data_IF_218186719813
#
_entry.id   IF_218186719813
#
_cell.length_a   1.000
_cell.length_b   1.000
_cell.length_c   1.000
_cell.angle_alpha   90.00
_cell.angle_beta   90.00
_cell.angle_gamma   90.00
#
_symmetry.space_group_name_H-M   'P 1'
#
loop_
_entity.id
_entity.type
_entity.pdbx_description
1 polymer ?
#
# COMPACT_ATOMS: atom_id res chain seq x y z
N UNK A 1 -32.96 -16.20 6.38
CA UNK A 1 -32.14 -15.48 7.05
C UNK A 1 -33.03 -13.89 7.08
N UNK A 2 -33.15 -12.88 8.52
CA UNK A 2 -33.58 -11.51 8.08
C UNK A 2 -32.04 -11.03 7.44
N UNK A 3 -32.23 -10.21 7.02
CA UNK A 3 -31.28 -9.03 6.63
C UNK A 3 -31.29 -8.00 7.69
N UNK A 4 -30.33 -7.98 8.57
CA UNK A 4 -29.76 -7.23 9.49
C UNK A 4 -29.79 -5.86 8.61
N UNK A 5 -30.76 -4.65 8.47
CA UNK A 5 -31.65 -3.46 8.03
C UNK A 5 -30.62 -2.71 8.82
N UNK A 6 -29.55 -3.08 9.97
CA UNK A 6 -28.76 -2.04 10.23
C UNK A 6 -27.61 -1.39 9.96
N UNK A 7 -27.29 -2.05 8.94
CA UNK A 7 -26.01 -1.66 7.93
C UNK A 7 -26.00 -1.01 7.06
N UNK A 8 -24.87 0.14 7.03
CA UNK A 8 -24.53 1.56 6.25
C UNK A 8 -24.83 0.78 5.29
N UNK A 9 -25.52 1.75 4.13
CA UNK A 9 -25.28 1.18 2.61
C UNK A 9 -23.89 1.18 2.02
N UNK A 10 -23.22 0.62 0.72
CA UNK A 10 -22.31 0.27 0.80
C UNK A 10 -22.67 1.17 -1.15
N UNK A 11 -22.03 2.55 -1.51
CA UNK A 11 -22.33 3.44 -2.80
C UNK A 11 -21.41 2.94 -3.83
N UNK A 12 -22.12 2.80 -5.11
CA UNK A 12 -21.24 3.03 -6.26
C UNK A 12 -21.51 3.87 -7.23
N UNK A 13 -20.52 4.78 -7.44
CA UNK A 13 -20.75 5.52 -8.52
C UNK A 13 -19.66 5.86 -9.58
N UNK A 14 -20.03 6.23 -10.76
CA UNK A 14 -18.98 6.63 -11.80
C UNK A 14 -17.94 7.88 -11.48
N UNK A 15 -16.88 8.14 -11.73
CA UNK A 15 -16.65 9.35 -11.43
C UNK A 15 -16.29 10.22 -13.08
N UNK A 16 -17.00 11.33 -13.00
CA UNK A 16 -17.16 12.24 -14.39
C UNK A 16 -16.29 13.37 -14.38
N UNK A 17 -14.82 13.34 -13.49
CA UNK A 17 -14.49 14.62 -12.99
C UNK A 17 -15.12 15.88 -12.34
N UNK A 18 -15.80 15.94 -11.64
CA UNK A 18 -16.83 16.72 -10.96
C UNK A 18 -16.77 16.37 -8.96
N UNK A 19 -17.03 16.83 -8.63
CA UNK A 19 -17.15 17.16 -7.35
C UNK A 19 -18.56 16.61 -6.98
N UNK A 20 -19.63 16.84 -8.43
CA UNK A 20 -21.06 16.04 -8.14
C UNK A 20 -20.97 14.75 -7.89
N UNK A 21 -19.92 13.96 -8.52
CA UNK A 21 -19.83 12.93 -8.58
C UNK A 21 -19.63 11.79 -7.13
N UNK A 22 -18.53 12.54 -6.87
CA UNK A 22 -18.52 12.31 -5.22
C UNK A 22 -19.48 12.79 -4.50
N UNK A 23 -20.47 14.05 -4.54
CA UNK A 23 -21.93 14.28 -3.90
C UNK A 23 -22.71 12.90 -4.03
N UNK A 24 -22.79 12.49 -5.30
CA UNK A 24 -23.65 11.29 -5.25
C UNK A 24 -23.59 10.30 -4.69
N UNK A 25 -22.05 9.83 -4.42
CA UNK A 25 -21.68 8.48 -3.74
C UNK A 25 -21.86 8.89 -2.15
N UNK A 26 -21.82 10.00 -2.02
CA UNK A 26 -21.76 10.29 -0.27
C UNK A 26 -23.29 10.28 -0.01
N UNK A 27 -24.06 10.51 -0.57
CA UNK A 27 -25.44 10.74 -0.83
C UNK A 27 -26.34 9.32 -0.58
N UNK A 28 -25.66 8.55 -1.63
CA UNK A 28 -25.91 7.34 -1.67
C UNK A 28 -25.45 6.15 -0.08
N UNK A 29 -24.71 6.54 0.57
CA UNK A 29 -24.25 5.81 1.43
C UNK A 29 -24.85 6.79 2.70
N UNK A 30 -25.30 7.74 2.69
CA UNK A 30 -25.94 8.42 4.02
C UNK A 30 -24.69 9.39 4.87
N UNK A 31 -23.69 9.42 4.17
CA UNK A 31 -22.49 9.64 4.19
C UNK A 31 -22.46 10.80 5.69
N UNK A 32 -23.25 12.03 5.50
CA UNK A 32 -23.80 13.02 6.44
C UNK A 32 -24.24 13.18 7.36
N UNK A 33 -25.51 11.45 7.54
CA UNK A 33 -26.52 11.14 8.98
C UNK A 33 -25.91 12.12 10.02
N UNK A 34 -24.61 11.82 10.43
CA UNK A 34 -24.32 12.17 11.48
C UNK A 34 -23.64 12.93 11.93
N UNK A 35 -23.29 13.95 10.58
CA UNK A 35 -22.00 14.89 10.10
C UNK A 35 -22.64 16.64 10.98
N UNK A 36 -21.36 16.51 11.61
CA UNK A 36 -21.59 18.15 12.33
C UNK A 36 -20.47 19.28 11.48
N UNK A 37 -21.24 20.08 10.98
CA UNK A 37 -20.15 21.40 10.53
C UNK A 37 -19.24 21.77 11.82
N UNK A 38 -19.37 21.51 13.06
CA UNK A 38 -18.41 21.85 13.87
C UNK A 38 -17.32 20.56 14.57
N UNK A 39 -17.32 19.54 13.68
CA UNK A 39 -16.30 18.50 13.69
C UNK A 39 -15.16 18.88 12.96
N UNK A 40 -14.23 18.20 14.23
CA UNK A 40 -12.85 18.14 13.20
C UNK A 40 -12.50 16.88 12.52
N UNK A 41 -12.48 17.42 11.03
CA UNK A 41 -12.75 16.20 10.10
C UNK A 41 -11.19 15.97 10.20
N UNK A 42 -10.97 14.91 10.22
CA UNK A 42 -9.74 14.30 9.47
C UNK A 42 -9.30 13.14 8.31
N UNK A 43 -9.04 13.82 7.44
CA UNK A 43 -9.27 13.12 6.29
C UNK A 43 -7.56 12.25 5.83
N UNK A 44 -7.96 11.28 5.56
CA UNK A 44 -6.52 9.89 5.56
C UNK A 44 -6.62 9.32 4.24
N UNK A 45 -5.89 10.23 3.05
CA UNK A 45 -5.46 9.53 1.85
C UNK A 45 -4.80 8.38 2.16
N UNK A 46 -4.42 8.06 0.46
CA UNK A 46 -3.08 6.65 1.35
C UNK A 46 -1.73 7.61 0.36
N UNK A 47 -0.78 7.71 0.78
CA UNK A 47 0.29 8.40 -0.07
C UNK A 47 1.49 7.53 0.33
N UNK A 48 1.48 6.07 0.69
CA UNK A 48 2.41 5.62 1.43
C UNK A 48 3.85 5.83 1.11
N UNK A 49 4.62 6.30 -0.10
CA UNK A 49 6.24 6.78 0.16
C UNK A 49 6.12 7.84 -0.98
N UNK A 50 7.05 8.89 -0.92
CA UNK A 50 7.73 9.55 -2.07
C UNK A 50 9.31 9.77 -2.04
N UNK A 51 9.82 9.99 -3.26
CA UNK A 51 11.23 10.42 -3.72
C UNK A 51 11.16 11.00 -4.37
N UNK A 52 11.86 12.18 -4.47
CA UNK A 52 11.94 13.37 -5.66
C UNK A 52 13.33 12.52 -6.71
N UNK A 53 13.99 11.69 -6.21
CA UNK A 53 14.90 11.64 -7.37
C UNK A 53 14.57 10.47 -7.91
N UNK A 54 13.36 9.75 -8.05
CA UNK A 54 12.60 8.59 -8.26
C UNK A 54 11.22 8.99 -8.05
N UNK A 55 10.33 9.83 -8.21
CA UNK A 55 9.45 10.20 -8.29
C UNK A 55 8.41 9.09 -8.85
N UNK A 56 7.37 8.29 -8.14
CA UNK A 56 6.22 6.86 -8.64
C UNK A 56 5.20 8.11 -9.56
N UNK A 57 5.49 7.17 -11.16
CA UNK A 57 4.03 7.65 -11.33
C UNK A 57 2.87 7.71 -10.63
N UNK A 58 1.67 8.59 -10.07
CA UNK A 58 0.82 8.63 -9.13
C UNK A 58 -0.46 7.49 -9.19
N UNK A 59 -0.54 7.50 -11.00
CA UNK A 59 -1.72 6.79 -11.15
C UNK A 59 -2.19 5.54 -10.43
N UNK A 60 -3.29 5.25 -9.92
CA UNK A 60 -3.40 3.88 -8.85
C UNK A 60 -2.76 3.34 -7.85
N UNK A 61 -1.69 4.25 -7.46
CA UNK A 61 -0.46 4.19 -6.59
C UNK A 61 -1.24 5.07 -5.10
N UNK A 62 -1.18 6.23 -5.32
CA UNK A 62 -1.37 7.36 -4.66
C UNK A 62 -3.32 7.69 -4.43
N UNK A 63 -3.94 8.18 -3.67
CA UNK A 63 -4.94 8.72 -4.00
C UNK A 63 -5.03 9.98 -4.54
N UNK A 64 -5.75 10.27 -5.23
CA UNK A 64 -5.58 11.31 -6.81
C UNK A 64 -6.28 12.60 -5.97
N UNK A 65 -5.40 13.48 -5.88
CA UNK A 65 -5.17 14.54 -5.20
C UNK A 65 -6.36 15.35 -5.65
N UNK A 66 -7.08 15.62 -6.52
CA UNK A 66 -8.56 16.17 -7.16
C UNK A 66 -9.63 15.44 -6.35
N UNK A 67 -10.00 14.27 -6.16
CA UNK A 67 -10.63 13.60 -5.47
C UNK A 67 -10.60 14.28 -3.35
N UNK A 68 -9.73 14.36 -3.25
CA UNK A 68 -9.36 14.98 -1.82
C UNK A 68 -9.80 16.48 -1.95
N UNK A 69 -9.71 17.02 -3.39
CA UNK A 69 -10.13 18.33 -2.80
C UNK A 69 -11.84 18.85 -3.15
N UNK A 70 -12.11 17.46 -3.93
CA UNK A 70 -13.64 17.80 -4.32
C UNK A 70 -14.30 17.21 -3.24
N UNK A 71 -13.88 16.24 -2.21
CA UNK A 71 -14.65 16.38 -0.62
C UNK A 71 -14.24 17.18 -0.22
N UNK A 72 -13.29 18.07 0.25
CA UNK A 72 -12.53 19.42 0.74
C UNK A 72 -13.77 20.40 0.29
N UNK A 73 -14.15 20.84 -0.98
CA UNK A 73 -14.98 21.25 -1.08
C UNK A 73 -16.28 21.64 -0.77
N UNK A 74 -17.26 19.60 -0.91
CA UNK A 74 -18.11 19.55 -0.25
C UNK A 74 -18.25 20.07 1.53
N UNK A 75 -17.20 19.56 2.21
CA UNK A 75 -17.14 19.70 3.50
C UNK A 75 -17.35 21.35 3.49
N UNK A 76 -16.65 21.60 3.14
CA UNK A 76 -16.76 23.34 3.28
C UNK A 76 -17.75 24.21 2.74
N UNK A 77 -18.53 23.66 1.63
CA UNK A 77 -20.30 23.49 1.61
C UNK A 77 -20.86 23.15 2.64
N UNK A 78 -20.65 22.27 3.07
CA UNK A 78 -21.72 21.61 4.25
C UNK A 78 -20.89 22.71 5.41
N UNK A 79 -20.08 23.79 5.41
CA UNK A 79 -19.90 24.56 6.40
C UNK A 79 -18.73 23.60 7.54
N UNK A 80 -17.76 23.05 7.05
CA UNK A 80 -16.93 22.70 8.28
C UNK A 80 -16.13 23.21 7.84
N UNK A 81 -15.46 23.97 9.19
CA UNK A 81 -14.35 24.67 8.78
C UNK A 81 -12.94 24.52 9.61
N UNK A 82 -13.43 23.13 9.92
CA UNK A 82 -11.49 21.92 11.00
C UNK A 82 -11.94 20.82 10.00
N UNK A 83 -10.74 21.35 9.32
CA UNK A 83 -10.33 19.97 8.32
C UNK A 83 -8.75 19.70 8.66
N UNK A 84 -8.53 18.48 8.70
CA UNK A 84 -6.71 18.04 8.45
C UNK A 84 -6.47 17.22 7.55
N UNK A 85 -5.51 16.96 7.02
CA UNK A 85 -4.75 15.81 6.21
C UNK A 85 -3.97 15.35 6.77
N UNK A 86 -4.15 14.02 7.53
CA UNK A 86 -2.88 13.06 7.89
C UNK A 86 -2.62 12.03 7.23
N UNK A 87 -1.50 11.69 7.19
CA UNK A 87 -1.15 10.70 6.78
C UNK A 87 0.66 10.56 7.56
N UNK A 88 1.13 8.69 7.38
CA UNK A 88 2.16 8.17 7.70
C UNK A 88 3.18 7.64 6.81
N UNK A 89 3.22 8.22 5.67
CA UNK A 89 4.59 7.76 4.97
C UNK A 89 5.67 6.80 5.47
N UNK A 90 6.16 5.72 4.40
CA UNK A 90 7.39 5.40 4.47
C UNK A 90 8.23 6.14 4.54
N UNK A 91 9.61 6.36 5.23
CA UNK A 91 10.63 6.95 4.98
C UNK A 91 11.60 6.23 4.23
N UNK A 92 11.94 6.71 3.10
CA UNK A 92 12.67 5.81 2.06
C UNK A 92 14.09 6.06 2.39
N UNK A 93 14.36 7.09 2.22
CA UNK A 93 15.67 8.06 2.82
C UNK A 93 15.47 9.03 4.02
N UNK A 94 16.43 8.77 4.97
CA UNK A 94 16.19 9.83 6.35
C UNK A 94 15.68 10.68 6.18
N UNK A 95 15.01 11.09 6.51
CA UNK A 95 14.18 12.50 6.14
C UNK A 95 13.40 12.79 5.14
N UNK A 96 13.15 11.83 4.76
CA UNK A 96 12.07 12.01 3.47
C UNK A 96 10.80 11.06 3.75
N UNK A 97 9.98 11.59 3.92
CA UNK A 97 8.95 11.34 4.87
C UNK A 97 7.66 11.76 4.11
N UNK A 98 6.70 11.91 4.95
CA UNK A 98 5.44 12.20 4.71
C UNK A 98 5.45 13.84 3.97
N UNK A 99 6.28 14.29 5.16
CA UNK A 99 6.14 15.84 4.67
C UNK A 99 6.52 16.02 2.48
N UNK A 100 7.61 14.96 2.09
CA UNK A 100 8.00 15.13 0.90
C UNK A 100 6.84 14.27 -0.10
N UNK A 101 6.19 13.35 0.87
CA UNK A 101 4.93 13.13 0.15
C UNK A 101 3.61 14.31 -0.39
N UNK A 102 3.53 15.05 1.02
CA UNK A 102 2.52 16.28 0.97
C UNK A 102 3.12 17.15 -0.31
N UNK A 103 4.29 16.96 -0.09
CA UNK A 103 4.58 18.33 -1.50
C UNK A 103 4.53 17.58 -2.56
N UNK A 104 5.24 16.88 -3.03
CA UNK A 104 5.35 16.28 -3.85
C UNK A 104 3.48 15.71 -4.76
N UNK A 105 2.98 15.03 -3.99
CA UNK A 105 1.75 15.09 -4.79
C UNK A 105 0.45 16.33 -4.35
N UNK A 106 1.05 17.53 -4.16
CA UNK A 106 0.22 18.71 -4.13
C UNK A 106 -0.36 18.66 -2.88
N UNK A 107 -0.47 18.15 -2.12
CA UNK A 107 -1.08 18.63 -0.44
C UNK A 107 -0.73 19.54 0.17
N UNK A 108 0.45 20.26 -0.29
CA UNK A 108 0.79 21.69 0.55
C UNK A 108 0.31 22.67 -0.17
N UNK A 109 -0.17 22.35 -1.88
CA UNK A 109 -0.68 23.24 -2.40
C UNK A 109 -2.40 23.29 -1.78
N UNK A 110 -2.76 22.45 -1.67
CA UNK A 110 -4.38 22.33 -1.32
C UNK A 110 -4.37 22.79 -0.21
N UNK A 111 -3.37 22.00 1.14
CA UNK A 111 -3.53 23.08 2.30
C UNK A 111 -3.48 24.49 2.25
N UNK A 112 -2.70 25.56 1.95
CA UNK A 112 -2.86 26.46 1.32
C UNK A 112 -4.25 27.30 0.75
N UNK A 113 -4.32 26.33 -0.18
CA UNK A 113 -5.56 27.07 -0.94
C UNK A 113 -6.82 27.29 0.06
N UNK A 114 -6.91 25.83 0.84
CA UNK A 114 -8.36 25.82 1.17
C UNK A 114 -8.28 25.88 3.01
N UNK A 115 -7.06 26.34 3.40
CA UNK A 115 -6.83 26.30 5.38
C UNK A 115 -7.12 25.08 5.93
N UNK A 116 -5.87 24.22 5.11
CA UNK A 116 -5.84 22.80 5.89
C UNK A 116 -5.24 22.89 6.72
N UNK A 117 -4.96 21.87 8.05
CA UNK A 117 -3.95 21.23 8.26
C UNK A 117 -3.39 20.09 7.70
N UNK A 118 -1.58 20.04 7.80
CA UNK A 118 -1.56 18.85 7.33
C UNK A 118 -1.21 18.06 8.45
N UNK A 119 -1.33 16.97 8.38
CA UNK A 119 -0.41 16.04 10.03
C UNK A 119 0.18 15.12 9.41
N UNK A 120 1.72 14.93 10.19
CA UNK A 120 2.80 13.36 9.54
C UNK A 120 2.53 13.09 11.41
N UNK A 121 1.86 11.41 11.09
CA UNK A 121 1.25 11.21 11.87
C UNK A 121 2.48 9.90 12.07
N UNK A 122 3.59 10.02 12.00
CA UNK A 122 5.13 9.50 12.32
C UNK A 122 5.82 9.94 13.09
N UNK A 123 5.33 11.67 13.36
CA UNK A 123 5.95 12.65 14.07
C UNK A 123 4.99 13.41 15.28
N UNK A 124 3.17 12.58 15.23
CA UNK A 124 2.30 12.70 15.94
C UNK A 124 2.92 12.30 17.25
N UNK A 125 2.19 12.84 18.60
CA UNK A 125 1.89 11.83 19.95
C UNK A 125 1.11 10.54 19.51
N UNK A 126 1.30 9.88 20.78
CA UNK A 126 0.45 8.46 20.02
C UNK A 126 -0.09 7.72 21.24
N UNK A 127 -0.64 7.10 21.17
CA UNK A 127 -1.48 6.24 21.82
C UNK A 127 -1.22 4.59 21.98
N UNK A 128 -0.76 3.90 22.83
CA UNK A 128 -0.76 2.01 22.68
C UNK A 128 -1.82 1.82 22.97
N UNK A 129 -2.01 0.08 21.84
CA UNK A 129 -3.24 -0.26 21.99
C UNK A 129 -2.95 -1.81 22.00
N UNK A 130 -3.59 -2.74 22.98
CA UNK A 130 -3.15 -4.04 22.80
C UNK A 130 -4.06 -4.80 21.74
N UNK A 131 -2.83 -5.59 20.61
CA UNK A 131 -3.58 -6.63 19.54
C UNK A 131 -3.46 -7.94 20.31
N UNK A 132 -4.29 -8.51 20.17
CA UNK A 132 -3.63 -10.05 21.40
C UNK A 132 -2.99 -9.44 22.71
N UNK A 133 -2.29 -10.65 22.75
CA UNK A 133 -1.51 -10.70 24.12
C UNK A 133 -0.14 -10.14 24.31
N UNK A 134 0.50 -10.23 23.43
CA UNK A 134 2.05 -9.58 23.25
C UNK A 134 2.10 -8.46 22.35
N UNK A 135 0.98 -7.90 21.55
CA UNK A 135 1.75 -6.92 20.96
C UNK A 135 0.69 -5.55 21.30
N UNK A 136 1.50 -4.32 21.08
CA UNK A 136 1.40 -3.03 21.74
C UNK A 136 1.36 -2.23 20.17
N UNK A 137 0.65 -1.61 19.63
CA UNK A 137 0.12 -0.96 18.33
C UNK A 137 0.19 0.85 18.80
N UNK A 138 0.98 1.50 18.49
CA UNK A 138 0.59 3.07 18.87
C UNK A 138 0.14 3.60 17.60
N UNK A 139 -1.10 4.07 17.66
CA UNK A 139 -1.63 4.76 16.60
C UNK A 139 -1.68 6.57 17.56
N UNK A 140 -1.47 7.43 16.06
CA UNK A 140 -0.88 8.84 16.21
C UNK A 140 -2.30 9.31 16.82
N UNK A 141 -2.09 9.88 17.86
CA UNK A 141 -3.24 10.65 18.24
C UNK A 141 -4.33 11.56 17.39
N UNK A 142 -4.01 12.07 16.75
CA UNK A 142 -4.42 13.01 15.87
C UNK A 142 -5.70 12.13 14.93
N UNK A 143 -5.50 11.46 14.50
CA UNK A 143 -6.18 10.06 14.26
C UNK A 143 -7.46 9.14 15.41
N UNK A 144 -6.90 9.18 16.03
CA UNK A 144 -7.45 9.05 17.21
C UNK A 144 -8.55 10.05 18.17
N UNK A 145 -8.68 11.38 17.66
CA UNK A 145 -9.42 12.43 18.47
C UNK A 145 -10.10 13.51 17.96
N UNK A 146 -10.27 12.85 15.74
CA UNK A 146 -10.63 13.32 15.26
C UNK A 146 -12.47 13.46 15.36
N UNK A 147 -13.06 14.17 15.23
CA UNK A 147 -14.59 13.68 15.42
C UNK A 147 -15.20 13.19 14.33
N UNK A 148 -14.76 12.96 13.13
CA UNK A 148 -14.91 12.53 11.55
C UNK A 148 -13.98 12.26 11.09
N UNK A 149 -13.68 11.08 11.25
CA UNK A 149 -12.44 10.37 10.15
C UNK A 149 -12.68 9.67 8.89
N UNK A 150 -12.52 10.49 8.05
CA UNK A 150 -12.64 9.91 6.63
C UNK A 150 -11.23 9.06 5.84
N UNK A 151 -11.80 7.82 5.97
CA UNK A 151 -10.70 7.37 5.16
C UNK A 151 -10.47 6.86 3.97
N UNK A 152 -9.63 7.74 2.58
CA UNK A 152 -9.73 7.73 1.59
C UNK A 152 -8.45 6.56 0.58
N UNK A 153 -8.83 5.18 0.47
CA UNK A 153 -7.72 4.57 0.36
C UNK A 153 -7.94 4.64 -1.57
N UNK A 154 -6.65 4.10 -2.07
CA UNK A 154 -6.58 3.81 -3.77
C UNK A 154 -7.48 2.29 -3.96
N UNK A 155 -8.32 2.15 -4.62
CA UNK A 155 -8.70 0.91 -5.57
C UNK A 155 -7.00 0.30 -6.09
N UNK A 156 -6.55 -0.72 -4.86
CA UNK A 156 -5.52 -1.62 -5.40
C UNK A 156 -5.15 -2.76 -5.33
N UNK A 157 -4.69 -3.55 -5.58
CA UNK A 157 -3.61 -4.90 -5.15
C UNK A 157 -2.27 -4.71 -4.52
N UNK A 158 -2.33 -5.33 -4.11
CA UNK A 158 -0.86 -5.65 -3.03
C UNK A 158 -0.54 -7.04 -2.75
N UNK A 159 0.98 -7.21 -3.30
CA UNK A 159 1.82 -8.22 -3.39
C UNK A 159 1.83 -9.91 -1.90
N UNK A 160 1.51 -8.86 -0.74
CA UNK A 160 1.46 -9.36 0.52
C UNK A 160 0.04 -9.45 0.93
N UNK A 161 -0.79 -8.86 0.73
CA UNK A 161 -2.24 -9.03 1.14
C UNK A 161 -3.36 -8.93 0.14
N UNK A 162 -3.02 -9.43 -1.21
CA UNK A 162 -3.88 -9.65 -1.97
C UNK A 162 -4.22 -8.00 -2.42
N UNK A 163 -5.15 -7.39 -1.28
CA UNK A 163 -5.22 -6.33 -1.65
C UNK A 163 -5.12 -5.30 -0.82
N UNK A 164 -5.03 -3.58 -1.02
CA UNK A 164 -4.90 -2.62 -0.05
C UNK A 164 -6.03 -2.29 0.51
N UNK A 165 -6.92 -1.43 0.03
CA UNK A 165 -7.79 -0.70 0.40
C UNK A 165 -8.40 -0.20 1.65
N UNK A 166 -9.36 -0.31 2.57
CA UNK A 166 -9.44 0.60 3.62
C UNK A 166 -9.24 0.22 4.60
N UNK A 167 -9.32 -0.92 5.33
CA UNK A 167 -8.89 -1.44 6.29
C UNK A 167 -7.03 -1.47 6.35
N UNK A 168 -6.33 -1.66 5.29
CA UNK A 168 -5.25 -1.48 5.39
C UNK A 168 -4.84 -0.39 5.64
N UNK A 169 -5.66 0.64 4.54
CA UNK A 169 -4.99 1.85 4.87
C UNK A 169 -4.91 2.67 6.37
N UNK A 170 -5.66 1.87 7.35
CA UNK A 170 -5.31 2.76 8.22
C UNK A 170 -3.81 2.24 8.97
N UNK A 171 -2.89 1.79 8.49
CA UNK A 171 -2.12 0.92 8.76
C UNK A 171 -0.87 2.07 8.66
N UNK A 172 -0.96 3.26 7.87
CA UNK A 172 -0.62 4.35 7.83
C UNK A 172 -0.77 5.35 9.08
N UNK A 173 -1.67 5.22 10.04
CA UNK A 173 -1.94 6.05 11.08
C UNK A 173 -0.98 5.67 12.47
N UNK A 174 -0.02 4.06 11.94
CA UNK A 174 0.53 4.08 12.94
C UNK A 174 2.01 4.68 13.40
N UNK A 175 2.67 4.56 13.92
CA UNK A 175 4.02 5.16 14.60
C UNK A 175 5.24 4.11 13.86
N UNK A 176 6.40 4.61 12.94
CA UNK A 176 7.09 3.68 12.27
C UNK A 176 7.22 2.69 12.94
N UNK A 177 7.91 1.94 14.18
CA UNK A 177 7.87 1.44 14.88
C UNK A 177 7.09 -0.04 14.61
N UNK A 178 5.64 0.62 15.15
CA UNK A 178 4.31 -0.24 15.22
C UNK A 178 4.36 -0.93 13.56
N UNK A 179 4.52 -0.01 12.75
CA UNK A 179 4.20 -0.45 11.53
C UNK A 179 4.86 -1.46 10.94
N UNK A 180 6.72 -1.17 11.10
CA UNK A 180 7.52 -2.51 11.08
C UNK A 180 7.38 -3.71 12.12
N UNK A 181 6.38 -3.19 13.35
CA UNK A 181 6.07 -4.50 14.30
C UNK A 181 4.94 -5.30 13.70
N UNK A 182 4.13 -4.86 12.88
CA UNK A 182 3.07 -5.43 11.93
C UNK A 182 3.48 -6.91 11.30
N UNK A 183 4.98 -6.44 10.96
CA UNK A 183 5.60 -6.95 10.09
C UNK A 183 6.57 -8.55 10.84
N UNK A 184 5.87 -8.87 12.18
CA UNK A 184 7.19 -10.05 12.70
C UNK A 184 6.90 -11.08 12.51
N UNK A 185 8.17 -11.99 12.72
CA UNK A 185 7.92 -13.61 11.93
C UNK A 185 7.18 -14.37 12.70
N UNK A 186 6.51 -13.99 13.91
CA UNK A 186 5.49 -15.22 14.40
C UNK A 186 4.26 -14.25 14.50
N UNK A 187 3.97 -13.69 13.97
CA UNK A 187 2.63 -12.39 13.42
C UNK A 187 2.26 -12.40 12.15
N UNK A 188 0.33 -12.77 12.24
CA UNK A 188 0.30 -12.60 11.11
C UNK A 188 0.27 -11.00 10.72
N UNK A 189 0.68 -10.59 9.25
CA UNK A 189 0.65 -9.33 9.03
C UNK A 189 -0.53 -8.46 8.76
N UNK A 190 -1.35 -9.43 8.76
CA UNK A 190 -2.99 -8.92 8.07
C UNK A 190 -4.01 -9.48 9.22
N UNK A 191 -3.33 -10.06 10.02
CA UNK A 191 -4.56 -10.03 11.22
C UNK A 191 -4.04 -9.02 12.72
N UNK A 192 -2.32 -8.31 12.70
CA UNK A 192 -1.80 -6.93 13.24
C UNK A 192 -3.06 -5.61 12.94
N UNK A 193 -3.02 -5.33 11.28
CA UNK A 193 -3.36 -4.26 11.05
C UNK A 193 -5.07 -4.19 10.80
N UNK A 194 -5.43 -5.65 10.91
CA UNK A 194 -7.07 -5.75 10.60
C UNK A 194 -7.99 -5.28 12.09
N UNK A 195 -7.15 -4.94 13.26
CA UNK A 195 -7.17 -4.45 14.44
C UNK A 195 -7.67 -2.88 14.55
N UNK A 196 -6.77 -1.86 13.59
CA UNK A 196 -6.26 -0.83 13.75
C UNK A 196 -7.99 -0.06 13.50
N UNK A 197 -8.88 -0.60 12.61
CA UNK A 197 -10.17 0.07 12.73
C UNK A 197 -11.06 -0.61 13.44
N UNK A 198 -10.59 -1.08 14.61
CA UNK A 198 -11.30 -0.91 15.94
C UNK A 198 -11.02 -0.20 17.18
N UNK A 199 -9.89 0.46 16.80
CA UNK A 199 -9.76 1.72 17.98
C UNK A 199 -9.72 2.87 16.83
N UNK A 200 -9.67 3.26 15.63
CA UNK A 200 -10.07 4.43 14.83
C UNK A 200 -11.12 4.50 14.08
N UNK A 201 -12.04 3.88 14.25
CA UNK A 201 -13.18 3.66 13.46
C UNK A 201 -13.72 4.71 12.93
N UNK A 202 -13.33 4.83 11.71
CA UNK A 202 -13.70 5.60 10.40
C UNK A 202 -15.12 6.08 10.55
N UNK A 203 -15.40 7.33 10.27
CA UNK A 203 -16.65 7.34 10.20
C UNK A 203 -17.35 7.44 8.72
N UNK A 204 -16.34 7.43 8.20
CA UNK A 204 -16.52 6.91 6.47
C UNK A 204 -15.25 6.49 5.57
N UNK A 205 -15.61 5.98 4.81
CA UNK A 205 -14.31 5.19 3.61
C UNK A 205 -15.26 5.41 2.46
N UNK A 206 -14.35 6.16 1.66
CA UNK A 206 -14.19 6.27 0.20
C UNK A 206 -12.95 6.27 -0.67
N UNK A 207 -13.27 4.55 -1.18
CA UNK A 207 -12.19 4.08 -2.19
C UNK A 207 -12.07 4.78 -3.53
N UNK A 208 -11.15 5.49 -3.70
CA UNK A 208 -10.22 5.77 -4.53
C UNK A 208 -9.89 5.17 -5.90
N UNK A 209 -11.28 4.78 -7.01
CA UNK A 209 -11.57 3.98 -7.89
C UNK A 209 -10.92 4.55 -8.99
N UNK A 210 -10.79 5.87 -9.14
CA UNK A 210 -10.30 6.50 -10.43
C UNK A 210 -9.29 5.72 -11.42
N UNK A 211 -8.03 5.41 -10.93
CA UNK A 211 -6.93 4.53 -11.29
C UNK A 211 -7.33 3.36 -10.18
N UNK A 212 -7.09 2.17 -11.08
CA UNK A 212 -6.62 1.06 -10.07
C UNK A 212 -5.70 0.55 -10.48
N UNK A 213 -4.55 0.00 -9.50
CA UNK A 213 -3.63 -0.69 -9.56
C UNK A 213 -3.13 -2.39 -9.65
N UNK A 214 -2.81 -3.23 -10.83
CA UNK A 214 -2.34 -4.56 -10.30
C UNK A 214 -1.12 -4.79 -10.12
N UNK A 215 -0.90 -5.59 -9.56
CA UNK A 215 0.73 -6.47 -9.06
C UNK A 215 1.49 -5.57 -8.52
N UNK A 216 0.88 -5.04 -7.53
CA UNK A 216 2.03 -4.10 -6.60
C UNK A 216 1.36 -3.37 -5.52
N UNK A 217 1.78 -2.71 -5.20
CA UNK A 217 1.01 -1.63 -4.19
C UNK A 217 2.51 -0.31 -4.51
N UNK A 218 2.79 -0.07 -5.32
CA UNK A 218 3.54 0.70 -5.95
C UNK A 218 4.04 1.10 -7.40
N UNK A 219 4.85 1.94 -8.04
CA UNK A 219 5.32 1.92 -9.10
C UNK A 219 5.71 0.64 -10.03
N UNK A 220 5.76 -0.37 -9.83
CA UNK A 220 6.06 -1.77 -10.10
C UNK A 220 4.55 -2.42 -11.12
N UNK A 221 3.67 -2.14 -10.58
CA UNK A 221 2.50 -2.87 -11.00
C UNK A 221 1.95 -1.91 -12.28
N UNK A 222 0.76 -2.16 -12.91
CA UNK A 222 -0.14 -1.58 -14.04
C UNK A 222 -0.92 -0.49 -13.58
N UNK A 223 -1.37 0.80 -13.73
CA UNK A 223 -2.43 1.46 -13.35
C UNK A 223 -3.70 1.32 -14.68
N UNK A 224 -5.25 1.00 -14.31
CA UNK A 224 -6.12 1.40 -15.35
C UNK A 224 -7.39 3.08 -14.74
N UNK A 225 -7.07 3.07 -16.16
CA UNK A 225 -8.39 4.07 -15.98
C UNK A 225 -10.06 3.30 -15.44
N UNK A 226 -10.73 3.57 -14.57
CA UNK A 226 -11.45 2.90 -14.20
C UNK A 226 -12.71 3.40 -13.50
N UNK A 227 -12.80 4.90 -12.69
CA UNK A 227 -13.47 6.07 -12.87
C UNK A 227 -14.93 5.54 -12.21
N UNK A 228 -14.54 4.84 -10.97
CA UNK A 228 -15.34 4.62 -10.35
C UNK A 228 -15.07 4.92 -8.90
N UNK A 229 -16.14 5.59 -7.62
CA UNK A 229 -15.94 5.69 -6.34
C UNK A 229 -16.64 4.79 -5.69
N UNK A 230 -16.01 4.03 -4.63
CA UNK A 230 -16.78 3.59 -3.58
C UNK A 230 -16.83 4.09 -2.23
N UNK A 231 -18.34 4.01 -1.50
CA UNK A 231 -18.22 5.25 -0.40
C UNK A 231 -19.18 4.28 0.60
N UNK A 232 -18.86 4.01 1.98
CA UNK A 232 -19.55 3.43 2.97
C UNK A 232 -19.24 4.01 4.19
N UNK A 233 -20.11 4.37 5.68
CA UNK A 233 -20.10 4.06 7.01
C UNK A 233 -19.80 2.84 7.08
N UNK A 234 -19.41 1.60 6.39
CA UNK A 234 -19.31 0.02 6.63
C UNK A 234 -17.43 0.18 6.05
N UNK A 235 -16.37 -0.16 6.56
CA UNK A 235 -15.43 -0.02 5.96
C UNK A 235 -15.09 -1.93 5.66
N UNK A 236 -15.71 -2.15 6.23
CA UNK A 236 -15.61 -3.55 5.79
C UNK A 236 -16.90 -3.95 4.25
N UNK A 237 -17.98 -3.02 4.05
CA UNK A 237 -18.64 -3.24 3.03
C UNK A 237 -18.07 -2.12 1.56
N UNK A 238 -17.50 -1.31 2.14
CA UNK A 238 -16.22 -0.92 1.24
C UNK A 238 -15.66 -1.72 0.52
N UNK A 239 -14.61 -2.38 1.52
CA UNK A 239 -13.53 -3.08 1.11
C UNK A 239 -14.00 -4.47 -0.01
N UNK A 240 -15.05 -4.82 0.21
CA UNK A 240 -16.06 -6.14 -0.02
C UNK A 240 -16.58 -5.59 -1.53
N UNK A 241 -17.04 -4.52 -1.72
CA UNK A 241 -17.54 -4.04 -2.92
C UNK A 241 -15.72 -3.56 -4.03
N UNK A 242 -15.45 -2.85 -3.24
CA UNK A 242 -14.20 -2.64 -3.98
C UNK A 242 -13.22 -4.09 -4.06
N UNK A 243 -12.69 -4.67 -3.45
CA UNK A 243 -12.07 -6.47 -3.89
C UNK A 243 -13.24 -7.12 -4.95
N UNK A 244 -14.64 -6.99 -4.90
CA UNK A 244 -15.10 -7.77 -5.93
C UNK A 244 -15.05 -6.90 -7.47
N UNK A 245 -14.74 -5.70 -7.57
CA UNK A 245 -14.35 -4.57 -8.77
C UNK A 245 -13.31 -5.11 -9.45
N UNK A 246 -12.39 -5.57 -8.59
CA UNK A 246 -11.28 -6.19 -8.94
C UNK A 246 -11.14 -7.42 -8.85
N UNK A 247 -12.40 -8.10 -9.29
CA UNK A 247 -12.16 -9.73 -9.28
C UNK A 247 -11.63 -10.56 -7.91
N UNK A 248 -11.91 -10.18 -6.60
CA UNK A 248 -11.66 -11.05 -5.43
C UNK A 248 -12.91 -11.16 -4.67
N UNK A 249 -13.14 -12.21 -3.68
CA UNK A 249 -13.91 -12.64 -3.18
C UNK A 249 -13.11 -12.17 -1.55
N UNK A 250 -14.11 -11.78 -0.66
CA UNK A 250 -14.21 -10.97 0.46
C UNK A 250 -13.83 -12.08 1.27
N UNK A 251 -14.11 -13.82 0.92
CA UNK A 251 -13.04 -14.79 1.64
C UNK A 251 -11.81 -15.05 1.38
N UNK A 252 -11.77 -14.68 0.17
CA UNK A 252 -10.41 -14.88 -0.05
C UNK A 252 -8.87 -13.76 0.28
N UNK A 253 -9.34 -12.69 1.48
CA UNK A 253 -8.88 -11.87 1.73
C UNK A 253 -8.77 -12.06 3.62
N UNK A 254 -7.47 -12.17 3.88
CA UNK A 254 -6.69 -12.83 5.69
C UNK A 254 -7.62 -11.52 6.32
N UNK A 255 -6.92 -10.61 6.04
CA UNK A 255 -7.69 -9.49 7.00
C UNK A 255 -8.83 -9.11 7.13
N UNK A 256 -9.12 -9.28 5.57
CA UNK A 256 -11.06 -9.00 5.76
C UNK A 256 -12.10 -10.39 6.74
N UNK A 257 -10.82 -11.50 6.81
CA UNK A 257 -11.71 -12.23 7.77
C UNK A 257 -11.36 -12.53 9.02
N UNK A 258 -10.15 -11.95 9.35
CA UNK A 258 -9.94 -11.86 10.82
C UNK A 258 -11.05 -10.23 11.06
N UNK A 259 -11.00 -9.53 10.82
CA UNK A 259 -11.80 -8.50 10.80
C UNK A 259 -13.24 -9.05 11.39
N UNK A 260 -14.06 -9.53 10.17
CA UNK A 260 -15.33 -9.61 9.79
C UNK A 260 -15.84 -10.82 11.30
N UNK A 261 -14.73 -12.25 11.71
CA UNK A 261 -15.05 -12.89 12.83
C UNK A 261 -14.94 -12.31 14.36
N UNK A 262 -14.30 -11.30 14.44
CA UNK A 262 -14.36 -10.61 15.85
C UNK A 262 -15.43 -9.43 15.07
N UNK A 263 -16.13 -9.34 14.36
CA UNK A 263 -17.03 -8.29 15.15
C UNK A 263 -18.52 -8.88 14.61
N UNK A 264 -17.99 -10.24 14.26
CA UNK A 264 -19.60 -11.16 13.23
C UNK A 264 -20.26 -10.25 12.21
N UNK A 265 -19.64 -10.54 11.25
CA UNK A 265 -19.90 -9.80 10.25
C UNK A 265 -19.66 -10.96 8.84
N UNK A 266 -20.80 -11.03 8.04
CA UNK A 266 -21.05 -11.53 6.56
C UNK A 266 -19.11 -11.16 5.79
N UNK A 267 -18.82 -11.80 4.72
CA UNK A 267 -17.83 -11.41 3.64
C UNK A 267 -18.66 -11.81 2.22
N UNK A 268 -20.15 -12.10 2.66
CA UNK A 268 -20.54 -12.24 1.20
C UNK A 268 -21.16 -10.34 0.81
N UNK A 269 -21.03 -10.15 -0.44
CA UNK A 269 -21.33 -8.49 -0.89
C UNK A 269 -23.00 -8.70 -0.56
N UNK A 270 -23.71 -10.08 -1.36
CA UNK A 270 -24.66 -10.40 -0.91
C UNK A 270 -25.99 -9.66 0.00
N UNK A 271 -25.24 -9.95 1.44
CA UNK A 271 -25.67 -9.62 2.52
C UNK A 271 -25.57 -7.82 2.72
N UNK A 272 -25.21 -6.96 1.87
CA UNK A 272 -24.65 -5.29 2.12
C UNK A 272 -25.82 -4.97 1.26
N UNK A 273 -26.28 -3.55 1.69
CA UNK A 273 -27.20 -2.97 0.82
C UNK A 273 -26.22 -1.80 -0.57
N UNK A 274 -26.50 -2.37 -1.75
CA UNK A 274 -25.78 -1.66 -2.68
C UNK A 274 -26.37 -1.06 -3.21
N UNK A 275 -25.97 0.11 -3.53
CA UNK A 275 -26.84 1.17 -3.96
C UNK A 275 -25.63 2.05 -5.15
N UNK A 276 -26.39 2.76 -5.87
CA UNK A 276 -25.87 3.52 -7.08
C UNK A 276 -25.96 2.65 -8.47
N UNK A 277 -25.00 2.10 -8.87
CA UNK A 277 -24.71 1.37 -10.53
C UNK A 277 -24.13 0.17 -9.77
N UNK A 278 -24.77 -0.88 -10.80
CA UNK A 278 -24.80 -2.11 -11.02
C UNK A 278 -22.73 -2.88 -10.67
N UNK A 279 -22.38 -3.25 -10.11
CA UNK A 279 -21.35 -3.12 -9.40
C UNK A 279 -20.88 -4.40 -10.88
N UNK A 280 -21.86 -4.85 -11.32
CA UNK A 280 -21.36 -6.00 -12.88
C UNK A 280 -21.23 -5.42 -13.61
N UNK A 281 -21.23 -4.56 -14.46
CA UNK A 281 -21.14 -3.03 -14.98
C UNK A 281 -19.29 -2.60 -15.04
N UNK A 282 -18.85 -2.67 -13.40
CA UNK A 282 -17.33 -2.22 -13.62
C UNK A 282 -16.75 -3.11 -12.87
N UNK A 283 -17.00 -4.59 -12.81
CA UNK A 283 -15.67 -6.00 -12.57
C UNK A 283 -15.07 -5.51 -13.69
N UNK A 284 -13.84 -5.71 -13.58
CA UNK A 284 -12.63 -5.70 -13.90
C UNK A 284 -10.99 -6.71 -13.45
N UNK A 285 -11.27 -7.90 -13.17
CA UNK A 285 -10.36 -8.74 -12.76
C UNK A 285 -8.93 -7.85 -12.74
N UNK A 286 -8.10 -7.76 -11.84
CA UNK A 286 -6.57 -7.61 -11.72
C UNK A 286 -5.94 -8.82 -11.05
N UNK A 287 -4.59 -9.13 -11.82
CA UNK A 287 -3.33 -9.52 -10.94
C UNK A 287 -3.08 -9.36 -10.12
N UNK A 288 -3.30 -9.76 -8.49
CA UNK A 288 -2.96 -9.24 -7.62
C UNK A 288 -1.15 -9.16 -7.35
N UNK A 289 -0.39 -10.16 -7.65
CA UNK A 289 0.85 -10.32 -7.65
C UNK A 289 1.91 -10.79 -8.63
N UNK A 290 3.16 -10.44 -9.02
CA UNK A 290 4.01 -11.16 -10.00
C UNK A 290 4.29 -12.70 -9.80
N UNK A 291 4.36 -13.29 -10.83
CA UNK A 291 4.52 -14.56 -11.18
C UNK A 291 5.84 -14.74 -11.09
N UNK A 292 6.12 -15.68 -9.47
CA UNK A 292 7.39 -16.01 -9.90
C UNK A 292 7.70 -17.67 -10.12
N UNK A 293 9.25 -18.11 -10.42
CA UNK A 293 9.48 -19.32 -11.25
C UNK A 293 9.00 -20.45 -10.03
N UNK A 294 8.62 -21.79 -10.36
CA UNK A 294 7.92 -22.58 -9.58
C UNK A 294 9.21 -23.55 -8.75
N UNK A 295 10.59 -23.34 -9.25
CA UNK A 295 11.60 -23.70 -7.96
C UNK A 295 11.36 -22.50 -6.94
N UNK A 296 10.82 -21.14 -6.90
CA UNK A 296 11.26 -20.25 -6.14
C UNK A 296 12.39 -19.64 -6.49
N UNK A 297 13.11 -19.73 -7.30
CA UNK A 297 14.45 -18.95 -7.97
C UNK A 297 14.41 -17.08 -8.37
N UNK A 298 13.42 -16.74 -8.96
CA UNK A 298 13.13 -15.40 -8.91
C UNK A 298 11.96 -15.35 -9.43
N UNK A 299 11.56 -13.81 -10.02
CA UNK A 299 10.77 -13.44 -10.87
C UNK A 299 10.32 -14.46 -11.89
N UNK A 300 9.03 -14.27 -12.92
CA UNK A 300 8.91 -15.32 -14.02
C UNK A 300 9.38 -14.75 -14.71
N UNK A 301 10.10 -13.57 -14.98
CA UNK A 301 11.16 -13.25 -16.06
C UNK A 301 12.26 -14.00 -16.06
N UNK A 302 13.02 -14.09 -15.17
CA UNK A 302 13.83 -14.99 -14.72
C UNK A 302 14.06 -16.20 -16.13
N UNK A 303 12.71 -17.03 -15.74
CA UNK A 303 12.74 -18.41 -16.69
C UNK A 303 12.27 -17.97 -18.27
N UNK A 304 12.13 -16.84 -18.47
CA UNK A 304 11.40 -16.67 -19.75
C UNK A 304 12.46 -15.94 -20.78
N UNK A 305 13.88 -15.32 -19.82
CA UNK A 305 15.37 -14.79 -20.51
C UNK A 305 16.25 -15.99 -19.94
N UNK A 306 16.02 -17.21 -19.82
CA UNK A 306 16.74 -18.10 -19.43
C UNK A 306 18.08 -17.48 -18.31
N UNK A 307 17.83 -17.05 -17.55
CA UNK A 307 18.14 -17.04 -16.01
C UNK A 307 18.42 -18.14 -15.57
N UNK A 308 19.71 -18.43 -14.94
CA UNK A 308 20.06 -19.44 -14.20
C UNK A 308 21.28 -19.10 -13.22
N UNK A 309 21.12 -19.88 -12.50
CA UNK A 309 22.25 -19.45 -11.24
C UNK A 309 21.96 -19.00 -9.99
N UNK A 310 21.86 -17.67 -9.72
CA UNK A 310 21.02 -16.43 -9.00
C UNK A 310 19.73 -17.45 -8.37
N UNK A 311 19.41 -16.95 -7.13
CA UNK A 311 17.82 -17.36 -6.71
C UNK A 311 17.59 -16.12 -6.08
N UNK A 312 16.92 -15.41 -5.97
CA UNK A 312 16.17 -14.52 -5.23
C UNK A 312 14.57 -15.04 -4.73
N UNK A 313 14.20 -15.74 -4.38
CA UNK A 313 12.86 -16.24 -3.45
C UNK A 313 12.25 -15.48 -3.25
N UNK A 314 10.50 -15.37 -3.68
CA UNK A 314 9.49 -14.42 -3.47
C UNK A 314 9.44 -14.42 -1.58
N UNK A 315 9.46 -13.02 -1.61
CA UNK A 315 9.68 -12.18 -0.17
C UNK A 315 7.88 -12.64 0.30
N UNK A 316 8.53 -12.76 1.57
CA UNK A 316 7.10 -13.53 2.29
C UNK A 316 6.29 -12.19 3.41
N UNK A 317 5.45 -12.13 4.27
CA UNK A 317 4.42 -11.21 4.85
C UNK A 317 5.68 -10.43 5.90
N UNK A 318 6.96 -11.10 6.01
CA UNK A 318 7.43 -10.26 7.54
C UNK A 318 8.31 -9.46 6.36
N UNK A 319 8.36 -9.21 5.49
CA UNK A 319 9.10 -8.17 4.57
C UNK A 319 8.32 -7.10 4.79
N UNK A 320 9.19 -5.94 5.21
CA UNK A 320 8.31 -4.74 5.85
C UNK A 320 8.89 -3.42 5.12
N UNK A 321 7.83 -2.50 4.69
CA UNK A 321 7.99 -1.25 3.42
C UNK A 321 9.15 -0.82 3.46
N UNK A 322 10.15 -0.86 4.61
CA UNK A 322 11.38 -0.35 4.55
C UNK A 322 12.53 -1.36 3.55
N UNK A 323 12.37 -2.47 3.76
CA UNK A 323 13.35 -3.26 2.88
C UNK A 323 12.83 -3.90 1.58
N UNK A 324 11.30 -3.34 1.39
CA UNK A 324 10.60 -3.81 -0.30
C UNK A 324 11.41 -3.30 -1.43
N UNK A 325 11.41 -2.03 -1.60
CA UNK A 325 12.07 -1.34 -2.83
C UNK A 325 13.43 -1.91 -2.56
N UNK A 326 14.07 -2.10 -1.54
CA UNK A 326 15.71 -2.47 -1.56
C UNK A 326 15.78 -4.01 -2.08
N UNK A 327 14.71 -5.26 -1.64
CA UNK A 327 14.11 -6.34 -2.16
C UNK A 327 14.38 -6.51 -4.18
N UNK A 328 12.79 -5.38 -4.51
CA UNK A 328 12.99 -5.27 -5.81
C UNK A 328 14.22 -4.71 -6.64
N UNK A 329 14.77 -3.84 -6.31
CA UNK A 329 16.37 -3.23 -6.92
C UNK A 329 16.99 -4.37 -6.98
N UNK A 330 17.22 -5.29 -5.92
CA UNK A 330 17.98 -6.39 -6.44
C UNK A 330 17.90 -7.23 -7.52
N UNK A 331 16.21 -7.72 -7.87
CA UNK A 331 15.85 -8.39 -8.76
C UNK A 331 15.99 -7.66 -10.27
N UNK A 332 16.24 -6.40 -10.56
CA UNK A 332 16.52 -5.52 -11.43
C UNK A 332 17.98 -5.53 -11.62
N UNK A 333 18.62 -5.15 -10.24
CA UNK A 333 20.36 -5.36 -10.42
C UNK A 333 20.74 -7.13 -11.52
N UNK A 334 20.06 -8.21 -10.54
CA UNK A 334 20.23 -9.27 -11.57
C UNK A 334 20.09 -9.42 -12.59
N UNK A 335 18.75 -8.68 -13.35
CA UNK A 335 18.76 -8.70 -14.63
C UNK A 335 19.87 -8.08 -15.47
N UNK A 336 20.46 -7.07 -14.80
CA UNK A 336 21.35 -5.98 -15.62
C UNK A 336 22.38 -7.02 -15.72
N UNK A 337 22.96 -8.00 -14.51
CA UNK A 337 23.93 -8.40 -15.44
C UNK A 337 23.73 -10.04 -16.13
N UNK A 338 22.92 -10.52 -16.64
CA UNK A 338 22.46 -11.13 -17.35
C UNK A 338 22.86 -10.56 -18.79
N UNK A 339 23.79 -11.84 -19.45
CA UNK A 339 24.32 -11.61 -21.04
C UNK A 339 24.22 -12.60 -21.73
N UNK A 340 23.01 -13.47 -21.29
CA UNK A 340 22.72 -14.51 -22.66
C UNK A 340 23.74 -15.65 -21.49
N UNK A 341 24.65 -15.91 -20.65
CA UNK A 341 25.08 -16.73 -20.16
C UNK A 341 24.51 -17.23 -18.31
N UNK A 342 24.61 -18.29 -17.98
CA UNK A 342 24.60 -19.08 -16.75
C UNK A 342 25.20 -17.85 -15.82
N UNK A 343 24.96 -17.42 -14.75
CA UNK A 343 25.24 -16.59 -13.71
C UNK A 343 26.17 -17.37 -12.55
N UNK A 344 26.73 -16.73 -11.86
CA UNK A 344 27.35 -17.66 -10.44
C UNK A 344 25.76 -17.83 -9.69
N UNK A 345 26.08 -19.12 -8.89
CA UNK A 345 25.00 -19.71 -7.75
C UNK A 345 25.14 -18.57 -6.72
N UNK A 346 24.10 -17.38 -6.67
CA UNK A 346 24.15 -16.48 -5.48
C UNK A 346 22.49 -16.72 -5.14
N UNK A 347 22.75 -16.83 -3.81
CA UNK A 347 21.25 -16.89 -3.31
C UNK A 347 20.86 -15.06 -2.45
N UNK A 348 20.29 -14.64 -2.72
CA UNK A 348 19.51 -13.12 -2.11
C UNK A 348 18.47 -13.25 -1.27
N UNK A 349 18.57 -12.97 0.03
CA UNK A 349 17.34 -13.26 1.21
C UNK A 349 17.35 -11.58 1.40
N UNK A 350 16.00 -11.89 2.29
CA UNK A 350 15.07 -10.47 2.55
C UNK A 350 14.14 -11.17 3.59
N UNK A 351 13.71 -9.95 4.37
CA UNK A 351 12.92 -10.12 5.13
C UNK A 351 13.24 -10.51 7.01
N UNK A 352 12.47 -11.34 7.89
CA UNK A 352 12.80 -11.96 8.58
C UNK A 352 13.06 -12.96 9.18
N UNK A 353 12.40 -14.42 8.15
CA UNK A 353 12.22 -15.61 8.51
C UNK A 353 12.83 -16.22 7.60
N UNK A 354 13.06 -15.68 6.09
CA UNK A 354 14.13 -16.63 4.96
C UNK A 354 15.14 -17.54 5.50
N UNK A 355 15.46 -18.78 5.33
CA UNK A 355 16.46 -19.29 5.22
C UNK A 355 17.40 -19.94 4.14
N UNK A 356 18.88 -19.10 4.76
CA UNK A 356 19.47 -19.73 3.75
C UNK A 356 19.74 -21.00 2.95
N UNK A 357 19.57 -21.89 1.76
CA UNK A 357 19.86 -22.85 1.30
C UNK A 357 20.90 -23.15 0.98
N UNK A 358 21.49 -24.75 0.61
CA UNK A 358 22.53 -25.55 0.91
C UNK A 358 22.89 -25.60 -1.19
N UNK A 359 24.17 -25.02 -1.66
CA UNK A 359 24.33 -25.48 -3.09
C UNK A 359 24.36 -24.19 -3.83
N UNK A 360 24.75 -23.21 -3.51
CA UNK A 360 24.87 -21.54 -3.48
C UNK A 360 26.30 -21.33 -3.04
N UNK A 361 27.14 -21.01 -3.98
CA UNK A 361 28.25 -20.04 -3.58
C UNK A 361 28.33 -19.26 -2.53
N UNK A 362 27.60 -18.02 -2.72
CA UNK A 362 27.31 -16.93 -2.17
C UNK A 362 25.81 -16.89 -1.47
N UNK A 363 25.59 -16.15 -0.22
CA UNK A 363 24.17 -15.80 -0.16
C UNK A 363 24.34 -14.24 0.52
N UNK A 364 23.48 -13.89 -0.71
CA UNK A 364 23.48 -12.14 0.18
C UNK A 364 22.52 -11.82 0.70
N UNK A 365 22.49 -11.57 1.90
CA UNK A 365 21.59 -11.28 3.35
C UNK A 365 20.96 -9.67 3.18
N UNK A 366 20.18 -9.45 3.09
CA UNK A 366 20.47 -7.57 2.82
C UNK A 366 18.94 -7.22 3.85
N UNK A 367 19.69 -6.79 5.06
CA UNK A 367 19.51 -5.75 5.94
C UNK A 367 19.24 -6.72 7.54
N UNK A 368 19.22 -6.31 8.76
CA UNK A 368 19.66 -6.29 9.74
C UNK A 368 19.14 -7.40 10.17
N UNK A 369 17.74 -7.90 9.77
CA UNK A 369 16.60 -8.43 10.33
C UNK A 369 17.04 -10.32 9.46
N UNK A 370 17.29 -10.27 8.58
CA UNK A 370 17.63 -11.13 7.73
C UNK A 370 18.94 -11.84 7.99
N UNK A 371 20.00 -11.11 8.53
CA UNK A 371 21.32 -11.22 8.93
C UNK A 371 21.56 -11.84 10.04
N UNK A 372 20.45 -11.99 11.64
CA UNK A 372 20.19 -12.50 12.46
C UNK A 372 19.04 -13.37 12.54
N UNK A 373 18.36 -13.48 11.23
CA UNK A 373 17.69 -15.03 11.25
C UNK A 373 18.75 -16.09 10.63
N UNK A 374 19.41 -15.91 9.72
CA UNK A 374 20.22 -16.52 9.23
C UNK A 374 21.95 -16.94 10.57
N UNK A 375 22.16 -16.03 11.29
CA UNK A 375 23.65 -15.91 12.19
C UNK A 375 23.90 -17.75 12.18
N UNK A 376 22.72 -18.39 12.52
CA UNK A 376 23.53 -20.03 12.94
C UNK A 376 23.08 -20.94 11.50
N UNK A 377 22.76 -20.57 10.53
CA UNK A 377 22.39 -21.46 9.94
C UNK A 377 23.52 -22.24 8.72
N UNK A 378 23.70 -23.49 8.71
CA UNK A 378 25.45 -24.23 8.24
C UNK A 378 25.13 -24.37 6.82
N UNK A 379 23.64 -23.93 6.48
CA UNK A 379 23.26 -24.54 4.62
C UNK A 379 24.12 -23.22 3.98
N UNK A 380 24.61 -22.16 4.51
CA UNK A 380 25.12 -21.30 4.01
C UNK A 380 26.44 -21.06 3.71
N UNK A 381 27.23 -21.44 2.90
CA UNK A 381 28.97 -21.26 2.86
C UNK A 381 29.52 -20.18 2.82
N UNK A 382 28.82 -19.01 1.78
CA UNK A 382 29.61 -17.63 2.43
C UNK A 382 28.48 -16.87 2.84
N UNK A 383 28.44 -16.24 3.55
CA UNK A 383 27.90 -14.76 3.74
C UNK A 383 27.87 -13.71 3.30
N UNK A 384 27.49 -12.93 2.77
CA UNK A 384 27.64 -11.77 2.33
C UNK A 384 26.99 -10.53 3.13
N UNK A 385 26.98 -10.04 4.34
CA UNK A 385 25.55 -9.49 4.99
C UNK A 385 26.29 -8.38 4.86
N UNK A 386 24.61 -7.25 4.35
CA UNK A 386 24.75 -6.11 3.94
C UNK A 386 23.45 -5.69 5.01
N UNK A 387 24.64 -4.62 5.72
CA UNK A 387 24.00 -3.96 7.03
C UNK A 387 23.39 -3.32 6.60
N UNK A 388 21.99 -2.45 7.77
CA UNK A 388 20.98 -1.45 7.76
C UNK A 388 19.76 -1.98 7.90
N UNK A 389 18.63 -0.47 8.26
CA UNK A 389 17.46 -1.15 7.88
C UNK A 389 16.92 0.01 7.51
N UNK A 390 16.20 0.28 6.26
CA UNK A 390 17.09 -0.68 5.28
C UNK A 390 18.39 -0.66 4.93
N UNK A 391 19.00 -1.23 3.99
CA UNK A 391 20.55 -1.19 3.44
C UNK A 391 20.57 -0.59 3.18
N UNK A 392 21.34 0.47 2.43
CA UNK A 392 21.50 1.43 1.29
C UNK A 392 21.64 0.82 -0.13
N UNK A 393 21.25 1.37 -0.95
CA UNK A 393 21.06 1.04 -2.35
C UNK A 393 22.96 0.51 -3.14
N UNK A 394 23.93 1.32 -2.19
CA UNK A 394 25.14 1.08 -3.54
C UNK A 394 25.36 0.26 -2.92
N UNK A 395 24.89 -0.45 -0.86
CA UNK A 395 25.88 -1.35 -0.66
C UNK A 395 25.28 -3.08 -0.66
N UNK A 396 24.11 -2.96 -1.82
CA UNK A 396 23.51 -4.10 -2.05
C UNK A 396 24.23 -4.28 -3.45
N UNK A 397 24.80 -3.44 -4.73
CA UNK A 397 25.47 -3.40 -5.81
C UNK A 397 26.84 -4.18 -5.63
N UNK A 398 27.48 -3.32 -4.20
CA UNK A 398 28.87 -3.84 -4.07
C UNK A 398 28.93 -5.24 -3.77
N UNK A 399 27.70 -5.86 -2.57
CA UNK A 399 27.81 -7.04 -2.75
C UNK A 399 27.64 -8.19 -2.98
N UNK A 400 26.04 -7.69 -4.09
CA UNK A 400 26.01 -8.53 -5.53
C UNK A 400 27.39 -8.48 -6.50
N UNK A 401 28.25 -7.61 -6.59
CA UNK A 401 29.54 -7.23 -7.48
C UNK A 401 30.58 -8.64 -6.81
N UNK A 402 30.36 -8.46 -5.16
CA UNK A 402 31.31 -9.70 -4.31
C UNK A 402 31.29 -11.00 -4.68
N UNK A 403 29.64 -10.85 -5.39
CA UNK A 403 28.92 -12.27 -4.93
C UNK A 403 29.34 -13.08 -6.50
N UNK A 404 29.89 -11.63 -7.28
CA UNK A 404 30.17 -12.50 -8.75
C UNK A 404 29.12 -11.93 -9.83
N UNK A 405 28.12 -10.96 -9.43
CA UNK A 405 27.26 -10.49 -10.52
C UNK A 405 27.85 -9.34 -10.75
N UNK A 406 28.51 -8.67 -12.27
CA UNK A 406 28.72 -7.76 -13.01
C UNK A 406 27.04 -7.05 -13.12
N UNK A 407 27.40 -6.51 -11.82
CA UNK A 407 25.47 -5.96 -11.70
C UNK A 407 25.45 -4.38 -12.23
N UNK A 408 25.05 -3.67 -12.70
CA UNK A 408 25.10 -2.56 -13.18
C UNK A 408 23.63 -1.34 -12.44
N UNK A 409 23.97 -0.40 -11.56
CA UNK A 409 23.55 0.18 -11.02
C UNK A 409 22.48 1.26 -11.66
N UNK A 410 23.15 2.04 -12.83
CA UNK A 410 22.91 2.73 -14.17
C UNK A 410 21.26 2.00 -14.81
N UNK A 411 21.55 1.16 -14.88
CA UNK A 411 20.02 0.49 -15.38
C UNK A 411 18.69 0.07 -14.64
N UNK A 412 19.17 0.45 -12.92
CA UNK A 412 17.98 0.28 -11.86
C UNK A 412 17.70 2.04 -12.08
N UNK A 413 18.41 3.13 -12.28
CA UNK A 413 18.53 4.18 -12.28
C UNK A 413 17.41 4.24 -13.56
N UNK A 414 18.29 3.87 -14.59
CA UNK A 414 17.19 3.89 -15.49
C UNK A 414 15.29 3.17 -15.84
N UNK A 415 15.65 2.20 -15.04
CA UNK A 415 14.48 1.85 -15.04
C UNK A 415 13.37 2.17 -14.40
N UNK A 416 13.99 3.10 -12.89
CA UNK A 416 12.92 3.80 -12.81
C UNK A 416 12.80 5.13 -13.03
N UNK A 417 13.45 5.74 -13.54
CA UNK A 417 13.01 6.79 -13.95
C UNK A 417 12.03 6.54 -15.93
N UNK A 418 12.95 5.38 -16.40
CA UNK A 418 10.85 4.64 -17.39
C UNK A 418 10.03 4.45 -16.56
N UNK A 419 9.78 3.92 -14.81
CA UNK A 419 8.14 3.99 -14.34
C UNK A 419 7.92 4.98 -14.14
N UNK A 420 8.95 6.71 -13.45
CA UNK A 420 8.10 7.95 -13.67
C UNK A 420 7.43 8.61 -14.90
N UNK A 421 8.20 7.63 -15.69
CA UNK A 421 6.85 8.43 -16.94
C UNK A 421 6.21 7.52 -17.94
N UNK A 422 6.04 6.34 -17.02
CA UNK A 422 5.44 5.28 -17.78
C UNK A 422 4.23 5.73 -18.66
N UNK A 423 3.29 6.28 -18.06
CA UNK A 423 2.01 7.08 -18.65
C UNK A 423 1.87 8.30 -19.49
N UNK A 424 3.05 8.93 -19.44
CA UNK A 424 3.08 10.21 -20.10
C UNK A 424 2.57 10.47 -21.61
N UNK A 425 1.67 11.06 -21.69
CA UNK A 425 0.92 10.85 -23.04
C UNK A 425 0.01 10.30 -23.88
N UNK A 426 0.01 9.04 -22.74
CA UNK A 426 -1.22 8.38 -22.65
C UNK A 426 -2.47 8.71 -22.50
N UNK A 427 -3.39 8.56 -23.46
CA UNK A 427 -4.81 8.92 -23.17
C UNK A 427 -5.39 8.03 -22.24
N UNK A 428 -6.30 9.35 -21.02
CA UNK A 428 -6.65 8.42 -19.46
C UNK A 428 -5.68 8.86 -18.78
N UNK A 429 -4.75 9.00 -18.82
CA UNK A 429 -3.75 9.67 -17.60
C UNK A 429 -3.34 10.99 -17.38
N UNK A 430 -4.38 11.58 -16.96
CA UNK A 430 -3.81 13.13 -16.47
C UNK A 430 -3.33 13.46 -15.73
N UNK A 431 -2.52 14.28 -15.68
CA UNK A 431 -1.34 15.12 -14.51
C UNK A 431 -2.28 15.77 -13.42
N UNK A 432 -3.15 16.37 -14.27
CA UNK A 432 -4.38 17.51 -13.51
C UNK A 432 -5.21 16.70 -12.79
N UNK A 433 -5.00 15.09 -12.45
CA UNK A 433 -5.45 14.72 -11.08
C UNK A 433 -4.82 14.38 -9.93
N UNK A 434 -3.45 15.44 -10.22
CA UNK A 434 -2.50 15.24 -8.88
C UNK A 434 -1.61 16.49 -8.87
N UNK A 435 -2.21 17.48 -9.58
CA UNK A 435 -1.79 18.64 -9.49
C UNK A 435 -2.83 19.84 -9.32
N UNK A 436 -3.23 20.18 -7.91
CA UNK A 436 -4.26 20.55 -7.52
C UNK A 436 -4.02 22.24 -7.23
#
# INVERSE_FOLDING_TARGET
MSIDSSRAPVALASYDNSPDSLGRALELCEAFSDFSSHHHVMIKPNLVAWDEEFPIAPFGVYTTTRLVEDLVILLKDYGCRRISIGEGSVEIKKGVGTKAAFAGLGYTRLAERYGLELVDFNESKSKAFAVGDDLKLHIAEEALESDFFINMPVLKTHGQTRVSLGLKNLKGCLKKKSKKLCHHPELNLEYCFSHIADFIKPALTVIDGIYALEKGALHFGNAYRKDVIVASKDILGADLLAAHLIGFSGKDIAHFRHYAERRNQSLNLSDYDIRGEDPAAHIKPLKWDWIWTEDNTGPGIFAKMGITGPALPKYDDTLCSGCSPIANMANILVLSAFKGKPLPKVEVLNGKKMQGRAGYDQTVLLGDCIIRANKENGNICHALPVKGCPPAADQVAEALRTAGLDVNIGAYRDYMNGQSVKYQGKEGYESRFFAV
#
